data_IF_893769376604
#
_entry.id   IF_893769376604
#
_cell.length_a   1.000
_cell.length_b   1.000
_cell.length_c   1.000
_cell.angle_alpha   90.00
_cell.angle_beta   90.00
_cell.angle_gamma   90.00
#
_symmetry.space_group_name_H-M   'P 1'
#
loop_
_entity.id
_entity.type
_entity.pdbx_description
1 polymer ?
#
# COMPACT_ATOMS: atom_id res chain seq x y z
N UNK A 1 2.38 19.33 38.14
CA UNK A 1 1.08 19.81 37.15
C UNK A 1 0.37 19.03 35.84
N UNK A 2 -0.43 18.55 36.31
CA UNK A 2 -0.92 17.33 34.62
C UNK A 2 -1.32 18.68 33.44
N UNK A 3 -0.26 18.11 32.23
CA UNK A 3 -0.77 18.67 31.23
C UNK A 3 -1.87 18.75 30.66
N UNK A 4 -2.21 20.01 29.95
CA UNK A 4 -3.65 20.18 29.09
C UNK A 4 -4.00 19.28 28.08
N UNK A 5 -4.73 19.17 27.95
CA UNK A 5 -5.32 17.91 26.49
C UNK A 5 -4.74 18.16 25.03
N UNK A 6 -4.72 19.59 24.96
CA UNK A 6 -3.72 20.23 23.80
C UNK A 6 -2.49 20.17 24.01
N UNK A 7 -1.78 20.67 25.17
CA UNK A 7 -0.84 20.05 24.93
C UNK A 7 0.20 18.58 25.18
N UNK A 8 -0.64 17.75 25.76
CA UNK A 8 -0.25 16.28 25.56
C UNK A 8 -0.56 15.74 24.19
N UNK A 9 -1.74 16.45 23.29
CA UNK A 9 -1.33 15.90 21.78
C UNK A 9 -0.60 16.73 20.99
N UNK A 10 0.12 17.79 21.50
CA UNK A 10 1.02 19.09 20.97
C UNK A 10 2.55 18.15 21.00
N UNK A 11 2.43 17.71 22.08
CA UNK A 11 3.84 16.86 22.68
C UNK A 11 3.80 15.21 21.33
N UNK A 12 2.60 14.62 21.65
CA UNK A 12 2.44 13.11 20.35
C UNK A 12 2.60 13.98 19.38
N UNK A 13 1.84 14.77 19.12
CA UNK A 13 2.36 15.16 17.61
C UNK A 13 4.09 15.47 17.03
N UNK A 14 4.71 16.00 18.36
CA UNK A 14 5.81 16.16 17.92
C UNK A 14 6.79 15.15 17.92
N UNK A 15 6.51 14.39 18.97
CA UNK A 15 7.45 12.90 19.15
C UNK A 15 6.80 12.14 17.44
N UNK A 16 5.64 12.63 16.60
CA UNK A 16 5.36 11.35 15.58
C UNK A 16 6.29 11.95 14.57
N UNK A 17 6.74 13.25 14.83
CA UNK A 17 7.22 14.03 13.43
C UNK A 17 8.93 13.84 13.87
N UNK A 18 8.61 13.75 14.66
CA UNK A 18 10.80 13.39 14.98
C UNK A 18 10.94 11.89 14.83
N UNK A 19 10.21 11.24 14.70
CA UNK A 19 9.94 9.65 14.98
C UNK A 19 9.80 9.45 13.06
N UNK A 20 9.48 10.65 12.04
CA UNK A 20 9.20 10.37 10.85
C UNK A 20 7.75 9.97 10.42
N UNK A 21 7.04 10.10 11.64
CA UNK A 21 5.35 9.65 11.03
C UNK A 21 4.47 11.13 10.85
N UNK A 22 4.07 10.76 9.86
CA UNK A 22 3.07 12.06 9.37
C UNK A 22 1.94 11.36 9.01
N UNK A 23 0.76 12.28 9.06
CA UNK A 23 -0.47 11.54 9.04
C UNK A 23 -1.33 12.36 7.66
N UNK A 24 -1.76 10.88 7.34
CA UNK A 24 -2.69 11.26 6.43
C UNK A 24 -4.10 10.54 6.58
N UNK A 25 -5.20 11.76 5.39
CA UNK A 25 -6.00 12.09 5.72
C UNK A 25 -6.46 11.24 4.83
N UNK A 26 -7.92 9.95 4.85
CA UNK A 26 -8.51 8.90 3.69
C UNK A 26 -9.95 9.53 3.60
N UNK A 27 -10.41 9.37 2.41
CA UNK A 27 -11.98 9.40 2.68
C UNK A 27 -12.45 8.69 1.68
N UNK A 28 -13.46 7.69 2.43
CA UNK A 28 -13.89 6.27 2.48
C UNK A 28 -15.03 6.81 1.93
N UNK A 29 -15.61 6.03 1.61
CA UNK A 29 -17.63 5.93 0.74
C UNK A 29 -17.60 4.72 1.79
N UNK A 30 -19.44 4.63 1.71
CA UNK A 30 -20.33 4.55 2.88
C UNK A 30 -19.62 2.51 2.74
N UNK A 31 -19.65 2.03 1.61
CA UNK A 31 -19.40 0.82 1.28
C UNK A 31 -17.96 -0.02 1.52
N UNK A 32 -17.12 1.23 0.78
CA UNK A 32 -15.71 1.13 1.47
C UNK A 32 -15.79 1.45 3.18
N UNK A 33 -16.32 2.38 3.72
CA UNK A 33 -16.32 2.03 5.25
C UNK A 33 -16.98 0.58 5.47
N UNK A 34 -18.23 0.41 5.41
CA UNK A 34 -18.63 -0.94 5.83
C UNK A 34 -17.56 -2.45 5.30
N UNK A 35 -17.17 -2.51 3.95
CA UNK A 35 -15.99 -3.08 4.02
C UNK A 35 -15.10 -3.38 5.41
N UNK A 36 -14.04 -2.09 5.83
CA UNK A 36 -13.71 -1.91 6.33
C UNK A 36 -13.78 -2.10 7.83
N UNK A 37 -15.15 -1.89 8.41
CA UNK A 37 -15.66 -2.78 9.17
C UNK A 37 -15.62 -3.95 9.66
N UNK A 38 -16.43 -4.54 8.70
CA UNK A 38 -16.78 -6.03 8.67
C UNK A 38 -15.20 -6.88 8.47
N UNK A 39 -14.25 -6.34 8.23
CA UNK A 39 -13.40 -7.09 7.84
C UNK A 39 -12.37 -7.06 8.61
N UNK A 40 -12.19 -6.14 10.18
CA UNK A 40 -11.54 -5.94 10.98
C UNK A 40 -12.12 -6.98 11.82
N UNK A 41 -13.85 -6.86 11.82
CA UNK A 41 -14.41 -7.97 12.57
C UNK A 41 -13.74 -9.33 12.31
N UNK A 42 -14.12 -9.71 10.94
CA UNK A 42 -14.29 -11.30 10.28
C UNK A 42 -12.87 -11.78 10.63
N UNK A 43 -11.40 -10.68 10.36
CA UNK A 43 -10.21 -11.37 10.63
C UNK A 43 -10.18 -11.87 12.15
N UNK A 44 -10.86 -11.00 12.84
CA UNK A 44 -10.47 -11.72 14.73
C UNK A 44 -11.81 -12.45 15.05
N UNK A 45 -11.97 -13.60 14.51
CA UNK A 45 -14.03 -14.39 15.30
C UNK A 45 -13.68 -14.81 16.39
N UNK A 46 -14.92 -14.25 17.70
CA UNK A 46 -14.90 -14.57 18.42
C UNK A 46 -14.27 -13.10 19.82
N UNK A 47 -13.60 -12.29 18.95
CA UNK A 47 -12.48 -11.99 20.02
C UNK A 47 -12.93 -10.23 18.71
N UNK A 48 -12.67 -9.10 20.00
CA UNK A 48 -12.90 -7.55 19.45
C UNK A 48 -12.43 -7.35 17.61
N UNK A 49 -12.86 -6.68 17.21
CA UNK A 49 -12.60 -6.73 16.04
C UNK A 49 -11.55 -5.55 16.10
N UNK A 50 -10.57 -5.69 15.09
CA UNK A 50 -9.17 -4.64 14.83
C UNK A 50 -9.45 -3.19 14.91
N UNK A 51 -8.87 -2.25 15.26
CA UNK A 51 -9.05 -1.23 15.28
C UNK A 51 -9.18 -0.46 13.76
N UNK A 52 -9.96 0.47 13.18
CA UNK A 52 -9.94 0.56 11.55
C UNK A 52 -8.51 1.13 11.18
N UNK A 53 -6.99 1.99 12.55
CA UNK A 53 -6.55 2.40 11.62
C UNK A 53 -5.08 1.59 12.07
N UNK A 54 -5.10 0.60 12.84
CA UNK A 54 -4.38 -0.20 13.00
C UNK A 54 -4.39 -1.85 12.01
N UNK A 55 -5.57 -1.91 11.63
CA UNK A 55 -6.19 -2.82 10.67
C UNK A 55 -5.23 -2.30 8.94
N UNK A 56 -5.67 -1.06 8.71
CA UNK A 56 -4.91 -0.34 7.47
C UNK A 56 -3.35 -0.44 7.85
N UNK A 57 -2.67 0.33 8.73
CA UNK A 57 -1.53 -0.67 9.08
C UNK A 57 -0.74 -1.30 8.85
N UNK A 58 -1.56 -2.73 9.22
CA UNK A 58 -1.04 -4.57 8.91
C UNK A 58 -1.75 -4.25 7.16
N UNK A 59 -2.58 -3.64 6.59
CA UNK A 59 -2.78 -3.94 5.16
C UNK A 59 -1.46 -3.04 4.64
N UNK A 60 -0.75 -2.10 4.95
CA UNK A 60 0.25 -1.77 3.64
C UNK A 60 1.30 -2.37 4.28
N UNK A 61 1.34 -3.22 5.27
CA UNK A 61 3.11 -3.98 5.83
C UNK A 61 2.50 -5.31 5.21
N UNK A 62 1.57 -5.84 4.86
CA UNK A 62 1.31 -6.81 4.12
C UNK A 62 1.22 -6.78 2.45
N UNK A 63 0.83 -5.81 2.48
CA UNK A 63 0.59 -5.11 0.96
C UNK A 63 2.57 -5.29 0.21
N UNK A 64 2.95 -4.60 1.41
CA UNK A 64 4.43 -4.28 1.00
C UNK A 64 5.40 -5.41 0.70
N UNK A 65 5.44 -6.42 1.26
CA UNK A 65 5.44 -7.76 1.49
C UNK A 65 5.20 -7.92 0.20
N UNK A 66 4.18 -8.50 -0.17
CA UNK A 66 3.42 -9.08 -1.14
C UNK A 66 3.80 -8.50 -2.95
N UNK A 67 3.85 -7.21 -2.64
CA UNK A 67 4.29 -6.09 -3.85
C UNK A 67 5.85 -6.51 -3.95
N UNK A 68 6.53 -6.65 -3.19
CA UNK A 68 8.12 -6.73 -3.05
C UNK A 68 8.86 -8.33 -3.83
N UNK A 69 8.22 -9.35 -3.09
CA UNK A 69 7.90 -10.90 -3.84
C UNK A 69 7.45 -10.80 -4.84
N UNK A 70 6.65 -10.18 -5.48
CA UNK A 70 5.94 -10.04 -6.71
C UNK A 70 7.14 -9.46 -8.28
N UNK A 71 7.40 -8.43 -7.66
CA UNK A 71 8.44 -7.88 -8.07
C UNK A 71 9.96 -8.37 -8.64
N UNK A 72 10.37 -9.21 -7.43
CA UNK A 72 11.23 -9.89 -7.22
C UNK A 72 10.73 -11.39 -8.39
N UNK A 73 10.05 -11.39 -8.27
CA UNK A 73 9.44 -12.40 -9.38
C UNK A 73 9.55 -12.54 -10.47
N UNK A 74 8.85 -11.22 -10.89
CA UNK A 74 8.55 -10.76 -12.01
C UNK A 74 10.16 -9.99 -12.79
N UNK A 75 11.00 -10.11 -12.04
CA UNK A 75 12.29 -9.15 -12.28
C UNK A 75 13.32 -10.04 -12.72
N UNK A 76 12.62 -11.77 -12.89
CA UNK A 76 13.21 -12.81 -13.15
C UNK A 76 13.10 -12.48 -14.81
N UNK A 77 12.37 -12.14 -15.69
CA UNK A 77 11.14 -11.68 -16.98
C UNK A 77 11.86 -10.50 -17.44
N UNK A 78 11.84 -10.89 -18.37
CA UNK A 78 12.52 -9.48 -19.53
C UNK A 78 11.45 -9.04 -20.64
N UNK A 79 11.03 -8.07 -21.09
CA UNK A 79 10.51 -7.17 -21.71
C UNK A 79 10.64 -8.15 -23.33
N UNK A 80 9.84 -8.46 -23.80
CA UNK A 80 9.80 -9.15 -24.99
C UNK A 80 10.71 -8.31 -26.73
N UNK A 81 10.42 -7.11 -26.41
CA UNK A 81 11.13 -5.89 -27.44
C UNK A 81 12.41 -5.52 -26.56
N UNK A 82 12.55 -5.02 -25.84
CA UNK A 82 13.79 -4.39 -25.09
C UNK A 82 14.88 -5.19 -24.48
N UNK A 83 14.62 -6.66 -24.38
CA UNK A 83 14.95 -7.39 -23.13
C UNK A 83 15.45 -7.04 -22.10
N UNK A 84 14.78 -5.71 -21.55
CA UNK A 84 15.12 -5.16 -20.04
C UNK A 84 14.15 -5.79 -18.86
N UNK A 85 14.71 -5.68 -17.87
CA UNK A 85 14.43 -7.18 -16.51
C UNK A 85 13.08 -5.94 -16.51
N UNK A 86 12.06 -6.79 -16.13
CA UNK A 86 10.10 -5.77 -15.71
C UNK A 86 10.69 -5.98 -13.85
N UNK A 87 9.85 -4.86 -13.80
CA UNK A 87 9.22 -4.02 -14.27
C UNK A 87 9.64 -2.67 -14.66
N UNK A 88 8.98 -1.78 -16.17
CA UNK A 88 10.22 -1.11 -16.70
C UNK A 88 9.23 0.29 -16.21
N UNK A 89 10.24 1.04 -16.22
CA UNK A 89 9.33 2.53 -15.67
C UNK A 89 8.79 3.33 -17.33
N UNK A 90 10.29 3.30 -18.20
CA UNK A 90 10.32 3.78 -19.27
C UNK A 90 10.97 3.05 -20.39
N UNK A 91 10.47 3.12 -21.29
CA UNK A 91 11.09 2.43 -22.74
C UNK A 91 10.98 2.87 -23.73
N UNK A 92 12.26 3.30 -24.81
CA UNK A 92 11.93 4.05 -25.82
C UNK A 92 10.83 3.47 -26.95
N UNK A 93 11.02 2.21 -27.00
CA UNK A 93 9.90 1.03 -27.12
C UNK A 93 8.47 1.46 -26.72
N UNK A 94 7.94 2.10 -26.02
CA UNK A 94 7.12 2.46 -25.54
C UNK A 94 5.77 2.77 -26.62
N UNK A 95 4.71 2.73 -26.72
CA UNK A 95 3.82 2.19 -28.35
C UNK A 95 3.95 1.09 -29.25
N UNK A 96 5.24 0.13 -29.23
CA UNK A 96 5.43 -1.07 -29.67
C UNK A 96 4.25 -1.90 -29.11
N UNK A 97 3.67 -2.84 -29.99
CA UNK A 97 2.54 -3.96 -29.21
C UNK A 97 3.13 -4.67 -28.15
N UNK A 98 4.78 -5.15 -28.67
CA UNK A 98 5.74 -5.98 -27.96
C UNK A 98 6.14 -5.74 -26.47
N UNK A 99 6.26 -4.55 -26.41
CA UNK A 99 6.58 -3.60 -25.57
C UNK A 99 5.84 -3.82 -23.73
N UNK A 100 6.25 -4.57 -23.43
CA UNK A 100 5.51 -4.27 -21.75
C UNK A 100 4.91 -3.09 -21.04
N UNK A 101 5.82 -2.07 -21.20
CA UNK A 101 5.39 -0.41 -20.75
C UNK A 101 4.09 -0.09 -21.53
N UNK A 102 3.66 -0.58 -23.32
CA UNK A 102 2.64 -0.56 -23.80
C UNK A 102 1.42 -1.58 -23.22
N UNK A 103 1.46 -2.90 -22.87
CA UNK A 103 0.52 -3.83 -22.95
C UNK A 103 1.04 -4.69 -21.99
N UNK A 104 2.07 -5.45 -21.77
CA UNK A 104 2.58 -6.24 -21.05
C UNK A 104 2.42 -6.38 -19.48
N UNK A 105 2.08 -4.98 -19.29
CA UNK A 105 2.29 -4.24 -17.65
C UNK A 105 0.48 -5.39 -16.75
N UNK A 106 -0.14 -5.46 -17.85
CA UNK A 106 -1.54 -6.48 -17.30
C UNK A 106 -1.10 -7.76 -17.57
N UNK A 107 -0.21 -8.21 -17.53
CA UNK A 107 0.50 -9.79 -17.86
C UNK A 107 1.04 -9.64 -16.19
N UNK A 108 1.64 -9.06 -16.03
CA UNK A 108 2.09 -8.98 -14.51
C UNK A 108 1.44 -8.51 -12.99
N UNK A 109 0.46 -8.24 -13.50
CA UNK A 109 -0.79 -8.14 -12.57
C UNK A 109 -0.05 -6.71 -11.17
N UNK A 110 0.70 -5.87 -11.55
CA UNK A 110 1.16 -5.19 -10.67
C UNK A 110 0.37 -4.37 -9.92
N UNK A 111 -0.56 -3.45 -11.22
CA UNK A 111 -1.83 -2.97 -10.51
C UNK A 111 -2.63 -3.61 -9.56
N UNK A 112 -3.29 -2.73 -8.69
CA UNK A 112 -3.86 -3.40 -7.66
C UNK A 112 -5.72 -3.46 -8.27
#
# INVERSE_FOLDING_TARGET
MAKSSAERKAAQRARQSAAGNRKIELVLDAQELDMLARNCAARRPGREPYEMAEYIVMLIRQDDARLSGHIKSISKRLCRKCDEPLPITSCPCAGDSKCWVTRGWHETKLSA
#
